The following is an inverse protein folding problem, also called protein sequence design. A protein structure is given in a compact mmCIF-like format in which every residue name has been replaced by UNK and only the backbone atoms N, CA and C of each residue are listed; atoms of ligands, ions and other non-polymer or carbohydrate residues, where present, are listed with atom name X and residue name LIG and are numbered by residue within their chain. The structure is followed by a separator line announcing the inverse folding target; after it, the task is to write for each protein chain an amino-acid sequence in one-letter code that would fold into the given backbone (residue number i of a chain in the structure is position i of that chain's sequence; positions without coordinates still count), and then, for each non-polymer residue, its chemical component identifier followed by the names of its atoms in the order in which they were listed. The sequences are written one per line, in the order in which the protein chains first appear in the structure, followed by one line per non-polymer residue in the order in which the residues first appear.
data_IF_323411296171
#
_entry.id   IF_323411296171
#
_cell.length_a   1.000
_cell.length_b   1.000
_cell.length_c   1.000
_cell.angle_alpha   90.00
_cell.angle_beta   90.00
_cell.angle_gamma   90.00
#
_symmetry.space_group_name_H-M   'P 1'
#
loop_
_entity.id
_entity.type
_entity.pdbx_description
1 polymer ?
#
# COMPACT_ATOMS: atom_id res chain seq x y z
N UNK A 1 52.93 -37.53 1.73
CA UNK A 1 52.12 -36.37 1.36
C UNK A 1 50.40 -36.31 1.65
N UNK A 2 50.12 -37.48 1.39
CA UNK A 2 48.52 -37.59 1.29
C UNK A 2 48.16 -37.38 2.72
N UNK A 3 48.35 -38.47 3.63
CA UNK A 3 48.17 -38.55 4.67
C UNK A 3 48.18 -36.81 5.79
N UNK A 4 48.98 -35.67 5.44
CA UNK A 4 49.41 -34.33 5.68
C UNK A 4 48.25 -33.55 5.31
N UNK A 5 48.22 -33.85 3.82
CA UNK A 5 46.91 -33.30 2.94
C UNK A 5 45.45 -33.55 3.56
N UNK A 6 45.57 -34.64 4.03
CA UNK A 6 44.09 -35.03 4.68
C UNK A 6 43.55 -34.66 5.86
N UNK A 7 44.69 -34.51 7.20
CA UNK A 7 44.86 -33.64 8.12
C UNK A 7 44.50 -32.14 7.86
N UNK A 8 45.24 -31.81 7.01
CA UNK A 8 44.77 -30.30 6.62
C UNK A 8 43.17 -29.88 6.17
N UNK A 9 43.18 -30.97 5.63
CA UNK A 9 41.64 -30.40 4.93
C UNK A 9 40.61 -31.01 6.26
N UNK A 10 40.69 -31.82 7.18
CA UNK A 10 40.06 -32.13 8.36
C UNK A 10 40.30 -30.89 9.38
N UNK A 11 41.44 -30.75 9.84
CA UNK A 11 40.97 -29.09 10.13
C UNK A 11 40.67 -27.93 9.72
N UNK A 12 40.71 -27.99 8.26
CA UNK A 12 39.89 -27.00 7.77
C UNK A 12 38.13 -27.11 7.45
N UNK A 13 38.08 -28.27 7.13
CA UNK A 13 36.61 -28.38 7.61
C UNK A 13 35.80 -28.58 9.28
N UNK A 14 37.06 -28.80 10.37
CA UNK A 14 36.33 -28.71 11.53
C UNK A 14 36.06 -27.11 11.82
N UNK A 15 36.87 -26.27 11.36
CA UNK A 15 37.67 -24.79 11.03
C UNK A 15 35.58 -23.95 11.09
N UNK A 16 35.53 -24.87 9.47
CA UNK A 16 34.28 -24.08 8.54
C UNK A 16 33.33 -24.45 9.48
N UNK A 17 32.98 -25.59 10.45
CA UNK A 17 31.80 -25.87 10.98
C UNK A 17 31.51 -25.01 12.47
N UNK A 18 32.75 -25.04 13.21
CA UNK A 18 33.07 -24.06 14.32
C UNK A 18 32.23 -22.43 13.71
N UNK A 19 33.17 -22.61 12.72
CA UNK A 19 32.67 -20.97 12.20
C UNK A 19 31.23 -20.74 12.15
N UNK A 20 30.53 -21.40 11.17
CA UNK A 20 29.74 -21.42 10.70
C UNK A 20 28.47 -21.95 11.34
N UNK A 21 28.78 -22.90 12.68
CA UNK A 21 27.94 -23.46 13.88
C UNK A 21 28.15 -21.72 14.77
N UNK A 22 29.07 -21.31 15.15
CA UNK A 22 29.09 -19.95 15.78
C UNK A 22 28.36 -18.93 14.86
N UNK A 23 27.58 -18.62 14.02
CA UNK A 23 27.60 -17.49 13.01
C UNK A 23 25.98 -17.99 12.92
N UNK A 24 25.62 -19.44 12.81
CA UNK A 24 24.36 -19.96 12.96
C UNK A 24 23.77 -19.73 14.11
N UNK A 25 24.08 -19.79 15.66
CA UNK A 25 24.18 -20.00 16.72
C UNK A 25 23.90 -18.26 16.88
N UNK A 26 24.63 -17.38 16.52
CA UNK A 26 24.56 -15.99 17.06
C UNK A 26 23.36 -15.55 15.88
N UNK A 27 23.05 -16.00 15.17
CA UNK A 27 22.11 -15.26 14.24
C UNK A 27 20.86 -16.25 14.27
N UNK A 28 20.85 -17.40 14.79
CA UNK A 28 19.41 -17.84 14.69
C UNK A 28 19.15 -18.55 15.87
N UNK A 29 20.15 -18.38 16.82
CA UNK A 29 19.43 -19.23 18.40
C UNK A 29 19.70 -18.10 19.56
N UNK A 30 20.80 -17.09 19.26
CA UNK A 30 21.10 -16.28 20.28
C UNK A 30 19.83 -15.20 19.99
N UNK A 31 18.91 -15.08 21.19
CA UNK A 31 17.94 -13.72 21.03
C UNK A 31 18.38 -12.60 21.85
N UNK A 32 18.45 -11.89 21.23
CA UNK A 32 18.63 -10.33 21.65
C UNK A 32 17.29 -9.53 22.07
N UNK A 33 17.22 -8.82 22.53
CA UNK A 33 16.03 -7.58 23.39
C UNK A 33 16.41 -7.05 22.07
N UNK A 34 15.21 -6.80 21.06
CA UNK A 34 15.02 -6.14 19.70
C UNK A 34 14.03 -5.14 19.83
N UNK A 35 13.59 -4.58 21.43
CA UNK A 35 11.68 -4.27 21.12
C UNK A 35 12.77 -2.44 21.17
N UNK A 36 12.07 -2.04 19.95
CA UNK A 36 12.43 -0.87 19.85
C UNK A 36 11.21 -0.02 19.21
N UNK A 37 10.23 0.97 20.40
CA UNK A 37 9.17 1.61 20.23
C UNK A 37 9.22 2.49 18.42
N UNK A 38 10.29 2.96 17.97
CA UNK A 38 10.40 3.45 16.84
C UNK A 38 10.30 2.63 15.96
N UNK A 39 11.07 1.81 15.55
CA UNK A 39 10.86 0.17 14.68
C UNK A 39 9.42 -0.32 15.19
N UNK A 40 8.75 -0.33 16.23
CA UNK A 40 7.56 -0.78 16.08
C UNK A 40 6.55 0.00 15.46
N UNK A 41 6.75 1.44 15.48
CA UNK A 41 5.50 2.24 14.87
C UNK A 41 5.90 2.04 13.71
N UNK A 42 7.20 1.90 12.91
CA UNK A 42 7.24 1.58 11.33
C UNK A 42 6.71 0.54 10.78
N UNK A 43 6.88 -0.46 11.99
CA UNK A 43 6.57 -2.05 11.40
C UNK A 43 5.19 -2.14 11.16
N UNK A 44 4.20 -1.97 12.63
CA UNK A 44 3.06 -1.55 12.89
C UNK A 44 1.74 -0.79 12.75
N UNK A 45 2.22 0.29 11.45
CA UNK A 45 1.35 1.34 10.89
C UNK A 45 0.09 0.82 10.54
N UNK A 46 -0.87 1.42 10.78
CA UNK A 46 -1.91 0.73 9.71
C UNK A 46 -1.89 0.88 8.10
N UNK A 47 -2.04 0.28 7.40
CA UNK A 47 -2.41 0.23 5.76
C UNK A 47 -3.34 0.89 5.58
N UNK A 48 -3.48 2.15 5.26
CA UNK A 48 -4.94 2.31 4.32
C UNK A 48 -4.45 2.32 3.27
N UNK A 49 -5.54 1.71 2.47
CA UNK A 49 -5.61 1.86 0.75
C UNK A 49 -7.16 2.30 0.27
N UNK A 50 -7.54 3.71 -0.81
CA UNK A 50 -8.23 3.90 -1.07
C UNK A 50 -8.64 2.60 -2.39
N UNK A 51 -9.66 2.55 -2.50
CA UNK A 51 -10.10 1.62 -3.65
C UNK A 51 -10.80 2.61 -4.71
N UNK A 52 -10.56 1.84 -5.90
CA UNK A 52 -11.43 2.57 -7.03
C UNK A 52 -13.17 3.41 -6.83
N UNK A 53 -13.44 2.74 -5.97
CA UNK A 53 -15.17 3.38 -5.95
C UNK A 53 -14.84 3.83 -4.22
N UNK A 54 -14.08 4.70 -4.01
CA UNK A 54 -13.82 5.39 -3.25
C UNK A 54 -13.83 4.89 -1.70
N UNK A 55 -14.20 3.51 -1.11
CA UNK A 55 -14.38 2.58 -0.32
C UNK A 55 -12.53 2.80 0.10
N UNK A 56 -12.40 2.88 1.39
CA UNK A 56 -11.31 2.58 1.91
C UNK A 56 -10.95 0.87 2.87
N UNK A 57 -9.81 0.60 2.04
CA UNK A 57 -9.70 -0.75 3.26
C UNK A 57 -8.54 -0.40 4.30
N UNK A 58 -8.95 -0.73 5.38
CA UNK A 58 -7.82 -0.74 6.78
C UNK A 58 -7.25 -2.20 7.41
N UNK A 59 -5.77 -2.14 7.21
CA UNK A 59 -5.09 -3.54 7.29
C UNK A 59 -4.35 -3.12 8.70
N UNK A 60 -4.39 -4.85 9.50
CA UNK A 60 -3.49 -4.49 10.57
C UNK A 60 -2.23 -4.76 10.20
N UNK A 61 -0.65 -4.91 11.20
CA UNK A 61 0.25 -5.16 11.09
C UNK A 61 0.66 -6.80 10.80
N UNK A 62 -0.34 -7.29 10.25
CA UNK A 62 0.00 -8.68 9.51
C UNK A 62 -0.63 -8.58 8.35
N UNK A 63 -1.34 -7.58 7.51
CA UNK A 63 -2.12 -7.49 6.63
C UNK A 63 -3.30 -8.04 6.20
N UNK A 64 -3.93 -8.22 7.61
CA UNK A 64 -5.31 -8.56 7.56
C UNK A 64 -6.38 -7.54 7.15
N UNK A 65 -7.33 -7.45 6.44
CA UNK A 65 -8.77 -6.72 6.67
C UNK A 65 -9.38 -6.30 8.03
N UNK A 66 -8.66 -5.41 8.90
CA UNK A 66 -9.72 -4.90 9.89
C UNK A 66 -10.77 -4.13 9.83
N UNK A 67 -11.04 -3.36 8.83
CA UNK A 67 -12.20 -2.25 8.34
C UNK A 67 -12.10 -2.37 6.62
N UNK A 68 -13.44 -1.85 6.41
CA UNK A 68 -13.82 -1.63 5.03
C UNK A 68 -14.75 -0.33 5.27
N UNK A 69 -13.90 0.73 5.04
CA UNK A 69 -15.01 2.04 5.00
C UNK A 69 -15.56 2.21 4.12
N UNK A 70 -16.88 2.17 3.66
CA UNK A 70 -17.65 2.35 2.37
C UNK A 70 -17.48 4.05 2.04
N UNK A 71 -17.17 4.00 0.57
CA UNK A 71 -17.20 5.12 0.07
C UNK A 71 -18.31 5.95 0.71
N UNK A 72 -18.19 7.11 0.72
CA UNK A 72 -18.61 8.65 1.18
C UNK A 72 -20.33 8.20 0.14
N UNK A 73 -21.30 8.14 0.34
CA UNK A 73 -22.56 8.53 -0.49
C UNK A 73 -22.22 9.77 -1.51
N UNK A 74 -22.28 9.47 -2.74
CA UNK A 74 -22.25 10.87 -3.59
C UNK A 74 -23.93 11.14 -3.61
N UNK A 75 -24.53 12.30 -3.73
CA UNK A 75 -26.04 12.55 -3.77
C UNK A 75 -25.83 12.83 -5.12
N UNK A 76 -26.79 12.99 -5.86
CA UNK A 76 -26.76 13.77 -7.30
C UNK A 76 -28.17 14.19 -7.44
N UNK A 77 -28.20 15.53 -7.40
CA UNK A 77 -29.75 15.67 -7.65
C UNK A 77 -29.78 16.81 -9.07
N UNK A 78 -30.99 16.61 -9.48
CA UNK A 78 -31.00 17.48 -10.47
C UNK A 78 -31.94 18.70 -10.63
N UNK A 79 -30.98 20.15 -10.49
CA UNK A 79 -31.93 21.67 -10.09
C UNK A 79 -31.94 22.64 -11.89
N UNK A 80 -32.92 22.92 -11.63
CA UNK A 80 -33.17 24.43 -12.84
C UNK A 80 -32.65 25.45 -12.43
N UNK A 81 -31.36 25.72 -13.18
CA UNK A 81 -31.14 26.92 -12.41
C UNK A 81 -30.75 28.33 -13.56
N UNK A 82 -31.62 29.51 -13.72
CA UNK A 82 -31.87 30.07 -14.47
C UNK A 82 -32.27 29.93 -16.14
N UNK A 83 -33.02 28.49 -15.61
CA UNK A 83 -33.66 27.84 -17.28
C UNK A 83 -32.64 26.75 -17.98
N UNK A 84 -32.04 26.75 -16.89
CA UNK A 84 -30.85 25.19 -17.69
C UNK A 84 -31.01 24.25 -16.57
N UNK A 85 -31.22 23.15 -16.93
CA UNK A 85 -30.78 21.76 -16.35
C UNK A 85 -29.48 21.54 -15.40
N UNK A 86 -28.87 21.36 -14.07
CA UNK A 86 -28.05 21.04 -14.15
C UNK A 86 -28.02 20.18 -12.92
N UNK A 87 -27.04 19.36 -12.93
CA UNK A 87 -26.83 17.81 -11.86
C UNK A 87 -25.87 18.20 -11.65
N UNK A 88 -26.34 18.48 -9.64
CA UNK A 88 -25.62 18.70 -8.69
C UNK A 88 -25.12 17.75 -7.70
N UNK A 89 -23.93 17.58 -7.70
CA UNK A 89 -23.23 16.30 -6.75
C UNK A 89 -22.93 16.64 -5.72
N UNK A 90 -23.46 16.21 -4.43
CA UNK A 90 -23.46 16.94 -2.96
C UNK A 90 -22.50 15.06 -2.12
N UNK A 91 -21.33 15.66 -1.51
CA UNK A 91 -21.15 14.39 -0.23
C UNK A 91 -21.18 15.33 1.05
N UNK A 92 -22.07 14.07 1.76
CA UNK A 92 -22.38 14.70 3.12
C UNK A 92 -22.99 15.90 3.02
N UNK A 93 -24.20 15.94 1.78
CA UNK A 93 -24.68 17.26 2.05
C UNK A 93 -23.98 18.49 1.62
N UNK A 94 -21.75 18.48 1.08
CA UNK A 94 -21.73 19.70 0.57
C UNK A 94 -21.36 19.49 -0.83
N UNK A 95 -21.87 20.38 -1.47
CA UNK A 95 -21.54 20.73 -3.16
C UNK A 95 -20.54 20.49 -3.16
N UNK A 96 -20.31 18.94 -3.96
CA UNK A 96 -18.59 19.26 -4.83
C UNK A 96 -18.38 18.95 -6.57
N UNK A 97 -19.23 18.97 -6.95
CA UNK A 97 -19.28 19.74 -8.48
C UNK A 97 -20.68 19.66 -9.04
N UNK A 98 -20.87 20.47 -10.20
CA UNK A 98 -21.97 21.13 -10.61
C UNK A 98 -21.64 21.04 -12.32
N UNK A 99 -22.51 19.74 -12.86
CA UNK A 99 -22.83 19.64 -14.43
C UNK A 99 -23.46 20.48 -14.86
N UNK A 100 -23.71 20.75 -16.74
CA UNK A 100 -24.58 21.25 -16.86
C UNK A 100 -25.10 19.84 -18.10
N UNK A 101 -26.41 20.06 -19.04
CA UNK A 101 -26.92 19.00 -19.65
C UNK A 101 -26.05 17.75 -20.49
N UNK A 102 -24.90 18.48 -20.75
CA UNK A 102 -23.63 17.61 -21.69
C UNK A 102 -22.77 17.28 -20.60
N UNK A 103 -22.80 16.90 -19.18
CA UNK A 103 -22.38 16.43 -18.42
C UNK A 103 -20.86 16.87 -18.60
N UNK A 104 -20.53 18.13 -18.52
CA UNK A 104 -19.50 19.13 -18.82
C UNK A 104 -19.61 19.72 -17.37
N UNK A 105 -18.46 20.17 -16.33
CA UNK A 105 -18.50 20.65 -14.90
C UNK A 105 -18.40 22.05 -15.52
N UNK A 106 -19.28 22.80 -14.76
CA UNK A 106 -19.43 24.39 -15.06
C UNK A 106 -19.40 24.91 -13.69
N UNK A 107 -18.39 26.12 -13.93
CA UNK A 107 -17.97 27.01 -12.68
C UNK A 107 -19.53 27.91 -12.60
N UNK A 108 -20.05 27.77 -11.32
CA UNK A 108 -21.13 28.71 -10.98
C UNK A 108 -20.86 29.47 -10.39
N UNK A 109 -20.92 31.43 -10.17
CA UNK A 109 -20.10 32.37 -9.59
C UNK A 109 -20.83 32.24 -8.06
N UNK A 110 -22.30 31.71 -8.27
CA UNK A 110 -23.40 31.62 -7.31
C UNK A 110 -22.95 30.38 -6.19
N UNK A 111 -22.50 29.32 -5.99
CA UNK A 111 -22.26 28.25 -5.59
C UNK A 111 -20.73 28.33 -5.07
N UNK A 112 -20.70 29.14 -3.91
CA UNK A 112 -19.52 29.15 -2.83
C UNK A 112 -19.55 27.59 -2.22
N UNK A 113 -18.21 26.64 -2.29
CA UNK A 113 -17.97 25.63 -1.74
C UNK A 113 -18.20 26.16 -0.30
N UNK A 114 -18.93 25.38 0.62
CA UNK A 114 -19.52 25.38 1.94
C UNK A 114 -20.77 26.27 2.59
N UNK A 115 -21.69 26.77 1.25
CA UNK A 115 -23.06 27.19 1.87
C UNK A 115 -23.66 26.26 1.30
N UNK A 116 -24.58 26.01 2.71
CA UNK A 116 -25.64 25.05 2.35
C UNK A 116 -26.59 25.95 1.17
N UNK A 117 -27.27 25.56 -0.14
CA UNK A 117 -27.78 26.14 -0.61
C UNK A 117 -29.24 25.95 0.18
N UNK A 118 -29.98 26.88 0.52
CA UNK A 118 -31.14 27.12 0.98
C UNK A 118 -32.62 26.65 -0.13
N UNK A 119 -33.28 25.73 -0.06
CA UNK A 119 -33.87 24.81 -0.59
C UNK A 119 -35.30 26.19 -1.29
N UNK A 120 -35.15 27.72 -0.89
CA UNK A 120 -36.07 28.59 -1.39
C UNK A 120 -35.65 29.19 -2.86
N UNK A 121 -34.33 29.56 -3.49
CA UNK A 121 -33.83 29.66 -4.39
C UNK A 121 -33.73 28.98 -5.74
N UNK A 122 -34.21 27.71 -5.49
CA UNK A 122 -34.07 26.34 -6.47
C UNK A 122 -35.23 25.68 -6.67
N UNK A 123 -35.88 25.49 -7.98
CA UNK A 123 -36.98 25.35 -8.24
C UNK A 123 -36.35 23.74 -8.51
N UNK A 124 -37.14 22.83 -7.83
CA UNK A 124 -36.85 21.53 -8.30
C UNK A 124 -37.65 21.11 -9.00
N UNK A 125 -36.82 20.70 -10.14
CA UNK A 125 -38.19 19.99 -10.98
C UNK A 125 -38.09 18.75 -11.30
N UNK A 126 -38.25 17.82 -10.67
CA UNK A 126 -38.12 16.21 -10.20
C UNK A 126 -38.82 15.41 -11.70
N UNK A 127 -37.77 15.43 -12.70
CA UNK A 127 -37.59 14.92 -14.16
C UNK A 127 -37.46 13.48 -13.69
N UNK A 128 -38.28 12.44 -14.08
CA UNK A 128 -38.27 11.35 -14.37
C UNK A 128 -36.83 11.34 -14.61
N UNK A 129 -35.90 9.91 -14.16
CA UNK A 129 -34.82 9.57 -14.82
C UNK A 129 -35.00 9.01 -16.56
N UNK A 130 -34.52 9.70 -17.18
CA UNK A 130 -34.51 9.48 -18.91
C UNK A 130 -33.34 9.80 -19.17
N UNK A 131 -32.22 8.92 -19.27
CA UNK A 131 -31.15 9.16 -20.39
C UNK A 131 -30.51 7.07 -19.69
N UNK A 132 -31.21 6.66 -19.52
CA UNK A 132 -29.73 5.40 -19.95
C UNK A 132 -28.88 5.59 -21.27
N UNK A 133 -27.60 6.30 -20.76
CA UNK A 133 -26.75 6.25 -21.25
C UNK A 133 -26.54 5.08 -21.53
N UNK A 134 -26.27 4.11 -22.36
CA UNK A 134 -25.84 2.46 -22.54
C UNK A 134 -24.86 2.23 -21.65
N UNK A 135 -24.70 1.75 -20.52
CA UNK A 135 -23.30 1.78 -20.21
C UNK A 135 -22.99 0.63 -20.93
N UNK A 136 -21.32 1.10 -21.95
CA UNK A 136 -20.83 0.51 -22.45
C UNK A 136 -20.00 -0.64 -21.22
N UNK A 137 -20.24 -1.98 -21.03
CA UNK A 137 -19.34 -2.32 -20.32
C UNK A 137 -18.27 -2.42 -20.01
N UNK A 138 -17.57 -2.18 -18.97
CA UNK A 138 -16.35 -1.34 -18.78
C UNK A 138 -15.27 -2.46 -19.17
N UNK A 139 -14.05 -2.38 -20.00
CA UNK A 139 -13.69 -3.52 -20.45
C UNK A 139 -12.20 -3.92 -19.65
N UNK A 140 -11.57 -4.78 -19.90
CA UNK A 140 -10.30 -5.38 -18.56
C UNK A 140 -9.18 -4.25 -18.86
N UNK A 141 -9.06 -3.21 -19.50
CA UNK A 141 -7.78 -2.30 -19.24
C UNK A 141 -8.40 -1.15 -18.62
N UNK A 142 -9.75 -0.83 -18.63
CA UNK A 142 -10.73 0.21 -17.93
C UNK A 142 -10.51 -0.45 -16.23
N UNK A 143 -11.12 -1.28 -16.05
CA UNK A 143 -11.39 -1.72 -14.46
C UNK A 143 -10.04 -1.97 -14.01
N UNK A 144 -8.51 -2.29 -14.98
CA UNK A 144 -7.31 -1.92 -14.34
C UNK A 144 -6.47 -1.47 -14.35
N UNK A 145 -7.38 -0.12 -14.67
CA UNK A 145 -6.59 1.47 -14.72
C UNK A 145 -6.85 1.84 -13.70
N UNK A 146 -8.24 1.39 -13.32
CA UNK A 146 -9.14 1.91 -12.25
C UNK A 146 -7.97 1.79 -10.55
N UNK A 147 -7.18 0.76 -10.36
CA UNK A 147 -6.38 -0.44 -9.35
C UNK A 147 -5.17 0.61 -9.53
N UNK A 148 -4.89 1.27 -10.64
CA UNK A 148 -3.66 1.59 -10.56
C UNK A 148 -2.94 2.82 -9.48
N UNK A 149 -3.88 3.21 -9.41
CA UNK A 149 -3.27 4.07 -8.20
C UNK A 149 -3.65 3.65 -6.96
N UNK A 150 -4.20 3.09 -6.34
CA UNK A 150 -3.92 1.78 -5.03
C UNK A 150 -3.11 1.16 -5.09
N UNK A 151 -2.50 0.37 -6.07
CA UNK A 151 -1.55 -0.51 -6.08
C UNK A 151 -0.02 0.75 -6.08
N UNK A 152 0.02 1.85 -6.48
CA UNK A 152 0.85 2.86 -6.61
C UNK A 152 0.75 3.45 -5.12
N UNK A 153 -0.18 3.73 -4.23
CA UNK A 153 -0.24 3.73 -3.07
C UNK A 153 0.28 3.11 -2.09
N UNK A 154 0.17 1.78 -2.53
CA UNK A 154 0.77 0.40 -1.67
C UNK A 154 1.88 0.89 -1.60
N UNK A 155 2.99 0.61 -3.25
CA UNK A 155 4.15 0.71 -3.01
C UNK A 155 4.62 2.05 -2.87
N UNK A 156 4.30 3.24 -2.32
CA UNK A 156 4.95 4.07 -1.96
C UNK A 156 5.19 4.05 -0.59
N UNK A 157 3.83 3.19 0.37
CA UNK A 157 3.96 2.98 1.83
C UNK A 157 5.14 2.21 2.10
N UNK A 158 5.20 1.15 1.13
CA UNK A 158 6.29 0.08 1.16
C UNK A 158 7.47 0.72 1.26
N UNK A 159 7.67 1.42 0.35
CA UNK A 159 9.27 2.31 0.15
C UNK A 159 9.13 3.50 1.01
N UNK A 160 8.30 4.16 1.95
CA UNK A 160 8.41 4.98 2.88
C UNK A 160 8.83 4.54 4.33
N UNK A 161 7.88 3.04 4.30
CA UNK A 161 7.92 2.42 5.86
C UNK A 161 9.92 2.10 5.46
N UNK A 162 10.37 1.26 4.40
CA UNK A 162 11.40 0.90 4.43
C UNK A 162 12.56 2.05 4.33
N UNK A 163 12.27 3.11 3.45
CA UNK A 163 13.51 4.06 4.31
C UNK A 163 13.27 4.62 5.50
N UNK A 164 12.16 4.62 6.30
CA UNK A 164 12.30 4.41 7.64
C UNK A 164 13.20 3.74 8.59
N UNK A 165 12.72 2.34 8.32
CA UNK A 165 13.80 1.59 8.68
C UNK A 165 15.15 1.29 8.24
N UNK A 166 15.49 1.97 7.28
CA UNK A 166 16.81 2.01 7.13
C UNK A 166 17.40 3.35 7.25
N UNK A 167 16.35 4.33 7.77
CA UNK A 167 17.10 5.63 8.29
C UNK A 167 17.42 5.63 9.86
N UNK A 168 16.36 4.79 10.52
CA UNK A 168 16.56 3.99 11.92
C UNK A 168 17.61 3.28 12.13
N UNK A 169 17.88 2.72 10.92
CA UNK A 169 19.45 1.64 11.14
C UNK A 169 20.54 2.54 11.28
N UNK A 170 20.69 3.68 10.53
CA UNK A 170 21.83 4.54 10.37
C UNK A 170 22.13 5.41 11.29
N UNK A 171 20.96 5.81 12.04
CA UNK A 171 20.66 6.59 13.06
C UNK A 171 21.67 6.18 14.52
N UNK A 172 20.88 4.98 14.79
CA UNK A 172 21.53 3.85 15.69
C UNK A 172 23.18 3.34 15.99
N UNK A 173 23.27 3.15 14.41
CA UNK A 173 24.18 2.68 14.38
C UNK A 173 25.46 3.86 14.23
N UNK A 174 25.38 5.19 13.73
CA UNK A 174 26.21 6.29 14.09
C UNK A 174 26.13 6.61 15.34
N UNK A 175 25.08 6.74 16.05
CA UNK A 175 25.42 7.25 17.70
C UNK A 175 26.10 5.53 18.47
N UNK A 176 26.09 4.45 17.97
CA UNK A 176 26.89 4.06 18.57
C UNK A 176 28.15 4.25 18.45
N UNK A 177 28.40 4.47 17.13
CA UNK A 177 30.03 4.74 16.90
C UNK A 177 30.21 5.88 17.24
N UNK A 178 29.94 7.01 17.48
CA UNK A 178 29.85 8.31 17.97
C UNK A 178 30.30 8.03 19.88
N UNK A 179 29.95 7.53 20.29
CA UNK A 179 29.73 6.63 21.14
C UNK A 179 30.83 6.02 21.73
N UNK A 180 31.66 5.44 21.49
CA UNK A 180 32.84 4.59 20.83
C UNK A 180 32.28 3.30 21.30
N UNK A 181 31.04 2.83 21.41
CA UNK A 181 30.42 1.25 21.54
C UNK A 181 30.82 0.34 20.72
N UNK A 182 30.87 -0.53 20.64
CA UNK A 182 30.69 -2.44 19.85
C UNK A 182 29.77 -2.56 19.13
N UNK A 183 30.05 -2.19 18.20
CA UNK A 183 28.71 -2.53 17.21
C UNK A 183 28.77 -3.92 17.22
N UNK A 184 26.93 -4.04 17.24
CA UNK A 184 27.01 -5.71 17.44
C UNK A 184 25.98 -5.88 16.30
N UNK A 185 26.96 -6.67 15.21
CA UNK A 185 26.12 -6.62 14.08
C UNK A 185 24.78 -7.63 13.91
N UNK A 186 25.37 -9.12 14.90
CA UNK A 186 24.04 -9.61 14.88
C UNK A 186 22.98 -8.72 15.66
N UNK A 187 22.67 -8.16 16.70
CA UNK A 187 22.16 -7.52 17.40
C UNK A 187 21.16 -6.85 16.04
N UNK A 188 21.89 -6.16 15.49
CA UNK A 188 21.69 -5.39 13.98
C UNK A 188 20.83 -5.64 13.24
N UNK A 189 21.26 -7.24 12.62
CA UNK A 189 20.54 -8.21 12.16
C UNK A 189 19.54 -8.93 12.05
N UNK A 190 19.18 -8.91 13.81
CA UNK A 190 17.47 -9.64 14.51
C UNK A 190 16.51 -8.62 14.50
N UNK A 191 17.20 -7.31 14.55
CA UNK A 191 16.58 -5.95 14.76
C UNK A 191 16.10 -5.55 13.48
N UNK A 192 16.81 -5.11 12.93
CA UNK A 192 15.86 -4.27 11.16
C UNK A 192 15.65 -5.41 10.14
N UNK A 193 15.98 -6.70 9.85
CA UNK A 193 15.82 -7.44 9.20
C UNK A 193 14.47 -8.24 9.73
N UNK A 194 14.84 -8.47 10.87
CA UNK A 194 13.09 -9.31 11.37
C UNK A 194 12.09 -7.82 10.77
N UNK A 195 11.94 -6.64 11.45
CA UNK A 195 11.34 -5.80 11.09
C UNK A 195 10.56 -5.27 9.77
N UNK A 196 11.80 -5.71 8.87
CA UNK A 196 11.87 -5.53 7.61
C UNK A 196 10.69 -6.98 6.99
N UNK A 197 11.26 -7.84 7.10
CA UNK A 197 10.70 -8.93 7.44
C UNK A 197 8.59 -9.60 7.75
N UNK A 198 8.62 -8.55 8.73
CA UNK A 198 7.61 -8.77 9.83
C UNK A 198 6.79 -7.18 8.65
N UNK A 199 7.30 -5.99 8.38
CA UNK A 199 7.01 -5.26 6.82
C UNK A 199 6.67 -5.94 5.71
N UNK A 200 7.46 -6.48 5.36
CA UNK A 200 7.17 -7.68 4.13
C UNK A 200 5.80 -8.39 4.28
N UNK A 201 5.99 -8.85 4.87
CA UNK A 201 4.52 -10.27 5.18
C UNK A 201 3.22 -8.72 5.51
N UNK A 202 3.40 -7.48 6.01
CA UNK A 202 2.19 -6.85 5.86
C UNK A 202 1.98 -6.50 4.31
N UNK A 203 2.66 -5.92 4.08
CA UNK A 203 2.48 -5.23 2.84
C UNK A 203 2.49 -6.34 1.63
N UNK A 204 2.79 -7.81 1.51
CA UNK A 204 2.32 -8.98 0.59
C UNK A 204 0.57 -9.20 1.18
N UNK A 205 0.14 -9.10 2.46
CA UNK A 205 -1.29 -9.27 2.72
C UNK A 205 -1.92 -7.87 2.63
N UNK A 206 -1.76 -6.79 2.37
CA UNK A 206 -2.49 -5.67 1.95
C UNK A 206 -2.73 -5.62 -0.08
N UNK A 207 -1.29 -6.16 -0.63
CA UNK A 207 -1.48 -6.26 -1.74
C UNK A 207 -2.78 -7.94 -2.44
N UNK A 208 -2.38 -8.74 -1.46
CA UNK A 208 -3.57 -9.92 -2.02
C UNK A 208 -4.97 -9.64 -1.59
N UNK A 209 -5.06 -8.58 -0.60
CA UNK A 209 -6.38 -7.89 -0.06
C UNK A 209 -7.36 -7.01 -1.45
N UNK A 210 -5.99 -6.52 -1.50
CA UNK A 210 -5.91 -5.39 -2.88
C UNK A 210 -6.50 -6.42 -4.31
N UNK A 211 -5.35 -7.30 -4.66
CA UNK A 211 -5.70 -7.97 -5.87
C UNK A 211 -6.50 -8.87 -5.83
N UNK A 212 -7.34 -9.31 -4.53
CA UNK A 212 -8.88 -10.23 -4.90
C UNK A 212 -9.83 -9.30 -5.22
N UNK A 213 -9.90 -7.96 -4.76
CA UNK A 213 -10.40 -6.64 -5.45
C UNK A 213 -10.66 -6.16 -6.45
N UNK A 214 -9.74 -6.24 -7.23
CA UNK A 214 -9.58 -6.10 -8.55
C UNK A 214 -10.06 -7.47 -9.61
N UNK A 215 -9.50 -8.80 -8.61
CA UNK A 215 -10.20 -9.81 -9.56
C UNK A 215 -11.81 -10.31 -9.34
N UNK A 216 -12.20 -9.92 -8.17
CA UNK A 216 -13.84 -10.02 -8.36
C UNK A 216 -14.42 -8.49 -9.30
N UNK A 217 -14.25 -7.30 -9.20
CA UNK A 217 -14.18 -6.01 -10.20
C UNK A 217 -14.67 -7.03 -11.61
N UNK A 218 -12.72 -7.71 -11.73
CA UNK A 218 -12.84 -8.44 -13.34
C UNK A 218 -14.08 -9.53 -13.17
N UNK A 219 -14.14 -10.03 -12.26
CA UNK A 219 -15.37 -11.32 -12.59
C UNK A 219 -16.76 -10.87 -12.40
N UNK A 220 -17.11 -10.10 -11.66
CA UNK A 220 -18.53 -8.98 -11.80
C UNK A 220 -18.51 -8.77 -12.86
N UNK A 221 -17.64 -8.19 -14.21
CA UNK A 221 -17.76 -7.60 -15.25
C UNK A 221 -17.64 -8.79 -16.54
N UNK A 222 -17.59 -10.04 -16.01
CA UNK A 222 -17.65 -11.19 -16.63
C UNK A 222 -15.69 -11.62 -17.40
N UNK A 223 -15.25 -10.70 -17.09
CA UNK A 223 -14.28 -11.39 -17.29
C UNK A 223 -13.25 -12.22 -16.56
N UNK A 224 -12.29 -12.97 -16.93
CA UNK A 224 -11.78 -13.95 -16.01
C UNK A 224 -10.25 -13.22 -15.43
N UNK A 225 -10.52 -13.73 -13.82
CA UNK A 225 -9.74 -13.33 -12.75
C UNK A 225 -8.00 -13.47 -13.47
N UNK A 226 -7.85 -14.03 -13.87
CA UNK A 226 -6.20 -14.36 -14.65
C UNK A 226 -5.82 -13.28 -15.47
N UNK A 227 -6.93 -11.66 -15.60
CA UNK A 227 -6.15 -10.38 -16.42
C UNK A 227 -5.66 -9.86 -15.56
N UNK A 228 -5.81 -9.70 -14.25
CA UNK A 228 -5.11 -9.01 -13.16
C UNK A 228 -3.45 -9.25 -13.10
N UNK A 229 -3.19 -10.64 -13.61
CA UNK A 229 -1.75 -11.49 -13.40
C UNK A 229 -0.36 -10.42 -13.24
N UNK A 230 -1.00 -9.43 -14.55
CA UNK A 230 0.38 -8.39 -14.84
C UNK A 230 0.38 -7.39 -13.31
N UNK A 231 -0.62 -7.30 -12.48
CA UNK A 231 0.17 -6.71 -11.00
C UNK A 231 0.94 -7.40 -10.27
N UNK A 232 0.36 -9.00 -10.06
CA UNK A 232 1.14 -9.79 -9.31
C UNK A 232 2.44 -9.61 -9.84
N UNK A 233 2.87 -9.92 -11.25
CA UNK A 233 4.28 -10.09 -11.65
C UNK A 233 4.73 -8.68 -11.53
N UNK A 234 3.95 -7.25 -11.90
CA UNK A 234 4.80 -6.22 -11.00
C UNK A 234 5.38 -6.16 -9.92
N UNK A 235 4.70 -6.70 -8.20
CA UNK A 235 4.79 -6.61 -7.66
C UNK A 235 5.90 -7.85 -7.12
N UNK A 236 6.08 -8.72 -7.56
CA UNK A 236 7.08 -9.78 -7.25
C UNK A 236 8.35 -9.01 -7.79
N UNK A 237 8.21 -8.21 -8.93
CA UNK A 237 9.70 -7.51 -9.86
C UNK A 237 9.85 -6.69 -8.43
N UNK A 238 8.93 -5.70 -8.59
CA UNK A 238 9.21 -4.51 -7.72
C UNK A 238 9.92 -4.87 -5.93
N UNK A 239 9.29 -5.86 -5.61
CA UNK A 239 9.86 -6.74 -4.35
C UNK A 239 11.06 -7.27 -4.38
N UNK A 240 11.60 -8.04 -5.22
CA UNK A 240 12.37 -8.62 -5.85
C UNK A 240 13.86 -7.71 -5.87
N UNK A 241 13.55 -6.55 -6.97
CA UNK A 241 14.62 -5.38 -7.05
C UNK A 241 14.44 -4.46 -5.26
N UNK A 242 13.87 -4.38 -4.29
CA UNK A 242 14.03 -3.90 -3.13
C UNK A 242 14.51 -4.51 -2.45
N UNK A 243 14.60 -6.17 -2.36
CA UNK A 243 15.43 -6.80 -2.03
C UNK A 243 16.84 -6.59 -2.02
N UNK A 244 17.02 -6.63 -3.42
CA UNK A 244 18.45 -6.33 -4.13
C UNK A 244 18.82 -5.24 -4.02
N UNK A 245 18.53 -4.37 -3.62
CA UNK A 245 19.06 -3.20 -3.02
C UNK A 245 18.90 -3.21 -1.56
N UNK A 246 18.46 -3.72 -0.93
CA UNK A 246 19.01 -3.39 0.56
C UNK A 246 20.15 -4.55 0.64
N UNK A 247 20.48 -5.60 0.10
CA UNK A 247 21.42 -6.06 0.12
C UNK A 247 22.58 -5.75 -0.22
N UNK A 248 22.84 -4.49 -1.52
CA UNK A 248 23.59 -3.49 -2.24
C UNK A 248 24.26 -2.52 -1.05
N UNK A 249 23.24 -2.03 -0.18
CA UNK A 249 23.55 -1.52 0.46
C UNK A 249 24.26 -1.56 1.88
N UNK A 250 24.82 -3.26 2.33
CA UNK A 250 24.89 -3.40 3.51
C UNK A 250 26.38 -3.65 3.19
N UNK A 251 27.12 -4.05 1.77
CA UNK A 251 28.65 -4.07 1.56
C UNK A 251 29.49 -2.68 1.58
#
# INVERSE_FOLDING_TARGET
MKKVIKYILLGVLSLGLIVGGYIFYELKIKQYDVADEEVDKIVNEVIELELPDGSKLKLDAQGNVIEEIPAAEVESKQYEVEGEDVLVEAVDGQITAVYDKNHEAVEHETIKVGTSVKSDDVKVVEVAPQVQKKEEKPTVASIKGKYEGSFAALEGQAHGRLGGLIGQAKAEYSAKVANGETINYSYFYQKYYGAATGMEATIDGAFEALYAKLQQDLTANGYDASHASSFRTQYESAKSSLRSQLLSNIQ
#
